data_IF_926243514884
#
_entry.id   IF_926243514884
#
_cell.length_a   1.000
_cell.length_b   1.000
_cell.length_c   1.000
_cell.angle_alpha   90.00
_cell.angle_beta   90.00
_cell.angle_gamma   90.00
#
_symmetry.space_group_name_H-M   'P 1'
#
loop_
_entity.id
_entity.type
_entity.pdbx_description
1 polymer ?
#
# COMPACT_ATOMS: atom_id res chain seq x y z
N UNK A 1 12.51 3.05 -18.42
CA UNK A 1 13.55 2.92 -17.39
C UNK A 1 13.95 1.98 -17.07
N UNK A 2 15.21 1.66 -17.30
CA UNK A 2 16.46 0.75 -16.54
C UNK A 2 16.23 0.20 -15.33
N UNK A 3 15.68 -0.57 -14.65
CA UNK A 3 15.55 -1.22 -13.21
C UNK A 3 17.41 -1.22 -12.69
N UNK A 4 17.82 -0.39 -11.56
CA UNK A 4 19.32 -0.22 -11.18
C UNK A 4 19.60 -2.00 -10.58
N UNK A 5 21.08 -1.93 -11.12
CA UNK A 5 21.72 -3.58 -11.45
C UNK A 5 21.35 -4.16 -10.01
N UNK A 6 21.27 -3.58 -9.19
CA UNK A 6 21.15 -4.27 -7.35
C UNK A 6 19.90 -4.41 -6.92
N UNK A 7 18.98 -4.68 -7.50
CA UNK A 7 17.03 -4.98 -7.03
C UNK A 7 16.81 -6.48 -6.81
N UNK A 8 16.74 -6.97 -5.72
CA UNK A 8 15.88 -7.71 -5.13
C UNK A 8 14.81 -8.28 -6.32
N UNK A 9 14.23 -9.44 -6.95
CA UNK A 9 13.62 -10.16 -7.56
C UNK A 9 12.32 -9.82 -7.13
N UNK A 10 11.99 -9.85 -6.16
CA UNK A 10 10.58 -8.86 -5.03
C UNK A 10 10.49 -7.65 -5.00
N UNK A 11 11.40 -6.78 -4.99
CA UNK A 11 11.40 -5.42 -4.85
C UNK A 11 10.96 -5.44 -6.82
N UNK A 12 11.47 -6.02 -7.77
CA UNK A 12 11.79 -5.31 -8.57
C UNK A 12 10.05 -5.51 -9.60
N UNK A 13 9.43 -6.67 -8.72
CA UNK A 13 8.69 -7.29 -9.28
C UNK A 13 7.08 -6.77 -8.44
N UNK A 14 7.16 -6.63 -7.05
CA UNK A 14 6.60 -5.53 -6.57
C UNK A 14 6.20 -3.81 -7.19
N UNK A 15 7.28 -3.61 -7.50
CA UNK A 15 7.40 -1.76 -8.68
C UNK A 15 6.76 -2.01 -9.42
N UNK A 16 6.91 -3.03 -10.78
CA UNK A 16 5.97 -3.52 -11.49
C UNK A 16 4.76 -3.71 -11.39
N UNK A 17 4.46 -4.44 -10.64
CA UNK A 17 2.76 -4.20 -10.08
C UNK A 17 2.01 -3.23 -9.78
N UNK A 18 2.52 -2.03 -8.64
CA UNK A 18 2.54 -1.10 -8.91
C UNK A 18 2.20 0.22 -9.85
N UNK A 19 3.25 -0.06 -10.81
CA UNK A 19 3.45 0.58 -12.38
C UNK A 19 2.22 0.39 -12.86
N UNK A 20 1.47 -0.98 -12.60
CA UNK A 20 0.46 -1.39 -13.66
C UNK A 20 -0.89 -0.99 -12.91
N UNK A 21 -1.18 -0.91 -11.36
CA UNK A 21 -2.47 -0.69 -10.74
C UNK A 21 -2.36 0.80 -10.76
N UNK A 22 -1.12 1.65 -10.90
CA UNK A 22 -1.43 3.17 -10.89
C UNK A 22 -1.11 3.59 -11.92
N UNK A 23 -1.19 3.76 -13.41
CA UNK A 23 -0.69 3.80 -14.55
C UNK A 23 -0.85 5.56 -14.66
N UNK A 24 -1.23 6.10 -13.65
CA UNK A 24 -1.92 7.15 -14.12
C UNK A 24 -0.85 8.64 -13.33
N UNK A 25 -0.29 7.85 -12.20
CA UNK A 25 0.36 8.77 -11.45
C UNK A 25 2.30 8.28 -11.37
N UNK A 26 2.69 9.47 -12.64
CA UNK A 26 4.09 9.40 -12.52
C UNK A 26 5.01 9.84 -11.71
N UNK A 27 4.58 9.44 -10.43
CA UNK A 27 5.55 9.53 -9.15
C UNK A 27 5.72 7.80 -8.70
N UNK A 28 5.70 7.30 -9.61
CA UNK A 28 6.51 5.43 -9.37
C UNK A 28 8.02 5.61 -8.94
N UNK A 29 8.39 5.12 -7.92
CA UNK A 29 9.87 4.84 -7.51
C UNK A 29 9.67 3.44 -6.55
N UNK A 30 11.20 2.74 -6.59
CA UNK A 30 11.05 1.44 -5.94
C UNK A 30 10.13 1.27 -4.83
N UNK A 31 9.05 0.09 -4.48
CA UNK A 31 8.41 0.40 -3.87
C UNK A 31 7.85 1.38 -2.64
N UNK A 32 7.35 2.37 -3.52
CA UNK A 32 6.69 3.74 -3.12
C UNK A 32 6.18 4.51 -4.60
N UNK A 33 4.47 4.65 -4.42
CA UNK A 33 3.88 5.62 -5.15
C UNK A 33 3.43 6.78 -4.41
N UNK A 34 3.74 7.98 -5.35
CA UNK A 34 2.92 9.33 -4.61
C UNK A 34 2.17 9.18 -5.48
N UNK A 35 0.82 9.53 -4.89
CA UNK A 35 -0.62 9.87 -5.46
C UNK A 35 -0.87 11.52 -5.71
N UNK A 36 -1.01 12.24 -7.20
CA UNK A 36 -0.91 13.44 -7.34
C UNK A 36 -2.16 13.62 -7.92
N UNK A 37 -3.10 12.54 -8.17
CA UNK A 37 -4.63 12.70 -9.26
C UNK A 37 -5.46 12.01 -8.07
N UNK A 38 -6.82 12.48 -8.06
CA UNK A 38 -7.88 12.01 -6.86
C UNK A 38 -8.03 10.31 -7.54
N UNK A 39 -8.64 9.36 -7.09
CA UNK A 39 -9.07 9.57 -5.31
C UNK A 39 -7.96 9.56 -4.37
N UNK A 40 -6.88 9.41 -4.74
CA UNK A 40 -5.98 9.31 -3.57
C UNK A 40 -4.91 10.45 -3.56
N UNK A 41 -5.48 11.33 -4.13
CA UNK A 41 -4.37 13.04 -4.16
C UNK A 41 -4.01 13.56 -2.64
N UNK A 42 -2.59 13.26 -2.69
CA UNK A 42 -2.05 13.67 -1.27
C UNK A 42 -1.65 12.57 -0.10
N UNK A 43 -1.67 11.52 -0.85
CA UNK A 43 -1.16 9.75 -0.24
C UNK A 43 0.36 9.78 -0.72
N UNK A 44 0.78 9.30 -0.04
CA UNK A 44 2.16 8.08 -0.12
C UNK A 44 1.73 7.07 0.08
N UNK A 45 1.89 5.61 -0.82
CA UNK A 45 1.76 4.74 -0.51
C UNK A 45 3.40 4.13 -0.42
N UNK A 46 3.82 3.53 0.16
CA UNK A 46 5.19 2.75 0.82
C UNK A 46 4.97 1.64 1.01
N UNK A 47 6.07 0.43 -0.20
CA UNK A 47 6.26 -0.84 0.55
C UNK A 47 7.33 -0.97 0.79
N UNK A 48 7.92 -1.05 2.51
CA UNK A 48 9.18 -1.33 2.93
C UNK A 48 9.65 -2.53 3.74
N UNK A 49 10.28 -3.11 2.84
CA UNK A 49 10.85 -4.46 3.67
C UNK A 49 9.62 -5.11 3.79
N UNK A 50 9.08 -5.13 4.80
CA UNK A 50 8.23 -5.95 5.58
C UNK A 50 6.91 -5.24 6.31
N UNK A 51 6.46 -4.14 6.32
CA UNK A 51 5.55 -3.23 6.09
C UNK A 51 5.00 -2.62 5.50
N UNK A 52 3.58 -2.12 4.74
CA UNK A 52 3.13 -1.09 4.40
C UNK A 52 2.63 -0.22 4.78
N UNK A 53 3.20 1.21 4.61
CA UNK A 53 2.53 2.57 5.12
C UNK A 53 1.63 3.53 4.01
N UNK A 54 0.66 3.83 4.42
CA UNK A 54 -0.17 4.80 3.66
C UNK A 54 -0.18 6.06 4.72
N UNK A 55 0.20 6.93 4.10
CA UNK A 55 0.25 8.22 4.80
C UNK A 55 -0.04 9.49 4.16
N UNK A 56 -0.55 10.21 4.39
CA UNK A 56 -0.49 11.58 4.03
C UNK A 56 0.71 12.24 3.70
N UNK A 57 1.22 12.96 2.92
CA UNK A 57 2.47 13.36 2.43
C UNK A 57 2.75 14.58 3.35
N UNK A 58 4.01 14.62 3.67
CA UNK A 58 4.83 15.79 4.47
C UNK A 58 3.89 17.24 5.12
N UNK A 59 4.19 17.33 3.28
CA UNK A 59 3.39 18.81 3.07
C UNK A 59 1.75 19.10 3.65
N UNK A 60 1.06 18.06 3.36
CA UNK A 60 -0.66 18.07 4.03
C UNK A 60 -0.64 17.76 5.43
N UNK A 61 -1.74 18.72 6.16
CA UNK A 61 -1.70 18.67 7.24
C UNK A 61 -3.39 18.08 7.29
N UNK A 62 -3.42 17.20 6.60
CA UNK A 62 -4.37 15.82 6.76
C UNK A 62 -4.65 14.90 7.72
N UNK A 63 -4.86 14.74 8.12
CA UNK A 63 -5.35 13.22 9.30
C UNK A 63 -6.21 12.60 9.21
N UNK A 64 -5.45 10.98 9.05
CA UNK A 64 -6.77 10.07 8.64
C UNK A 64 -7.87 10.14 9.41
N UNK A 65 -9.49 10.29 8.74
CA UNK A 65 -10.65 10.65 9.16
C UNK A 65 -10.82 9.34 10.00
N UNK A 66 -12.19 9.71 10.85
CA UNK A 66 -12.77 8.73 11.72
C UNK A 66 -13.66 7.64 10.77
N UNK A 67 -14.05 7.89 9.20
CA UNK A 67 -14.49 7.11 8.17
C UNK A 67 -13.28 6.33 8.03
N UNK A 68 -12.28 6.34 7.23
CA UNK A 68 -10.93 6.02 7.14
C UNK A 68 -10.68 5.20 8.29
N UNK A 69 -10.75 5.36 9.77
CA UNK A 69 -10.11 4.42 10.60
C UNK A 69 -11.59 3.58 10.72
N UNK A 70 -12.68 4.00 10.97
CA UNK A 70 -13.75 2.63 10.80
C UNK A 70 -13.70 1.32 9.38
N UNK A 71 -13.37 2.46 8.66
CA UNK A 71 -12.99 1.33 7.27
C UNK A 71 -11.82 0.34 7.06
N UNK A 72 -10.56 0.97 7.93
CA UNK A 72 -9.58 -0.05 8.36
C UNK A 72 -9.71 -1.18 9.12
N UNK A 73 -10.40 -0.60 10.43
CA UNK A 73 -11.25 -1.11 11.63
C UNK A 73 -11.56 -2.38 11.04
N UNK A 74 -12.72 -2.38 10.09
CA UNK A 74 -13.69 -3.38 9.85
C UNK A 74 -13.24 -4.42 8.61
N UNK A 75 -11.67 -3.74 7.85
CA UNK A 75 -11.13 -4.62 6.96
C UNK A 75 -10.40 -5.45 7.95
N UNK A 76 -9.85 -4.60 8.50
CA UNK A 76 -8.79 -5.98 9.68
C UNK A 76 -9.37 -6.83 10.64
N UNK A 77 -10.65 -7.00 10.72
CA UNK A 77 -11.43 -7.06 11.55
C UNK A 77 -11.92 -8.75 10.89
N UNK A 78 -11.77 -8.56 9.64
CA UNK A 78 -12.55 -9.60 8.15
C UNK A 78 -11.21 -10.31 8.35
N UNK A 79 -10.14 -9.90 8.16
CA UNK A 79 -8.92 -10.46 7.79
C UNK A 79 -7.82 -10.65 8.82
N UNK A 80 -7.92 -11.23 10.49
CA UNK A 80 -6.96 -11.12 11.63
C UNK A 80 -6.20 -12.08 11.07
N UNK A 81 -6.14 -12.97 10.30
CA UNK A 81 -5.05 -14.06 10.26
C UNK A 81 -4.02 -12.98 8.63
N UNK A 82 -4.27 -12.31 7.77
CA UNK A 82 -4.22 -11.69 6.77
C UNK A 82 -3.00 -10.22 7.24
N UNK A 83 -3.75 -9.64 8.21
CA UNK A 83 -2.72 -8.04 8.73
C UNK A 83 -3.18 -7.57 9.57
N UNK A 84 -2.36 -7.12 10.37
CA UNK A 84 -2.54 -6.36 11.67
C UNK A 84 -2.24 -4.77 11.28
N UNK A 85 -2.97 -3.47 11.53
CA UNK A 85 -2.67 -2.41 11.28
C UNK A 85 -2.33 -1.50 12.54
N UNK A 86 -1.85 -0.21 12.52
CA UNK A 86 -1.85 0.91 13.61
C UNK A 86 -2.09 1.81 13.20
N UNK A 87 -2.95 2.92 13.55
CA UNK A 87 -3.40 4.29 12.73
C UNK A 87 -2.83 5.05 13.70
N UNK A 88 -2.29 5.81 12.66
CA UNK A 88 -1.57 7.01 13.47
C UNK A 88 -2.09 8.33 12.52
N UNK A 89 -1.58 9.48 13.25
CA UNK A 89 -2.59 10.59 12.81
C UNK A 89 -2.82 10.89 11.64
N UNK A 90 -1.35 10.65 10.51
CA UNK A 90 -1.39 11.51 9.63
C UNK A 90 -1.51 10.30 8.34
N UNK A 91 -1.44 8.46 9.27
CA UNK A 91 -1.69 7.35 7.67
C UNK A 91 -1.53 6.15 8.74
N UNK A 92 -1.33 5.18 8.06
CA UNK A 92 -1.64 3.72 8.48
C UNK A 92 -0.23 2.82 8.47
N UNK A 93 0.23 2.08 8.93
CA UNK A 93 1.29 1.32 9.37
C UNK A 93 0.60 -0.21 8.87
N UNK A 94 1.55 -1.10 8.12
CA UNK A 94 0.03 -2.36 8.11
C UNK A 94 1.08 -3.76 8.24
N UNK A 95 1.14 -4.31 9.01
CA UNK A 95 1.96 -5.65 9.21
C UNK A 95 1.60 -6.85 8.55
N UNK A 96 1.95 -6.78 7.58
CA UNK A 96 1.14 -8.55 6.75
C UNK A 96 1.90 -9.76 7.68
N UNK A 97 0.59 -10.43 8.14
CA UNK A 97 1.02 -11.81 8.83
C UNK A 97 1.56 -13.17 7.37
N UNK A 98 1.93 -13.54 7.73
CA UNK A 98 2.28 -14.94 7.01
C UNK A 98 2.89 -14.66 6.04
N UNK A 99 3.54 -13.72 6.27
CA UNK A 99 4.77 -12.96 4.42
C UNK A 99 5.66 -13.53 4.81
N UNK A 100 6.15 -14.80 5.38
CA UNK A 100 7.21 -15.76 5.44
C UNK A 100 7.00 -17.23 5.05
N UNK A 101 5.78 -17.59 4.65
CA UNK A 101 4.72 -18.65 4.57
C UNK A 101 5.34 -18.96 2.78
N UNK A 102 5.97 -17.92 2.15
CA UNK A 102 6.46 -17.97 0.97
C UNK A 102 7.72 -18.63 0.65
N UNK A 103 7.78 -19.50 -0.49
CA UNK A 103 8.91 -20.19 -0.32
C UNK A 103 10.14 -19.03 -1.18
N UNK A 104 10.90 -19.45 -0.62
CA UNK A 104 12.64 -18.68 -1.82
C UNK A 104 12.70 -19.20 -2.81
N UNK A 105 11.76 -18.78 -3.58
CA UNK A 105 11.53 -19.18 -5.27
C UNK A 105 11.22 -18.30 -5.85
N UNK A 106 11.43 -17.75 -7.33
CA UNK A 106 11.42 -17.09 -8.06
C UNK A 106 9.52 -17.08 -8.13
N UNK A 107 9.20 -18.16 -7.77
CA UNK A 107 7.69 -18.15 -8.04
C UNK A 107 7.01 -17.73 -7.16
N UNK A 108 7.36 -18.44 -5.61
CA UNK A 108 6.88 -17.58 -4.32
C UNK A 108 7.34 -16.38 -3.89
N UNK A 109 8.41 -15.84 -4.67
CA UNK A 109 8.90 -14.18 -4.42
C UNK A 109 7.76 -13.28 -5.45
N UNK A 110 7.40 -14.03 -6.25
CA UNK A 110 5.67 -13.41 -6.90
C UNK A 110 4.85 -13.17 -6.21
N UNK A 111 4.13 -14.37 -5.28
CA UNK A 111 3.25 -15.01 -4.68
C UNK A 111 3.17 -13.63 -4.04
N UNK A 112 4.06 -13.89 -2.90
CA UNK A 112 5.04 -12.59 -2.24
C UNK A 112 4.25 -11.13 -2.12
N UNK A 113 4.88 -10.84 -3.68
CA UNK A 113 4.84 -9.48 -4.20
C UNK A 113 3.39 -9.18 -4.59
N UNK A 114 2.97 -10.34 -5.19
CA UNK A 114 1.43 -9.89 -5.33
C UNK A 114 0.68 -9.78 -3.82
N UNK A 115 0.59 -10.47 -3.48
CA UNK A 115 0.08 -10.79 -1.84
C UNK A 115 -0.20 -9.08 -1.05
N UNK A 116 1.33 -8.13 -0.99
CA UNK A 116 1.62 -7.55 -0.59
C UNK A 116 1.19 -6.19 -1.44
N UNK A 117 1.18 -6.22 -2.31
CA UNK A 117 0.28 -5.08 -3.29
C UNK A 117 -1.33 -5.70 -3.60
N UNK A 118 -1.92 -6.27 -3.67
CA UNK A 118 -3.26 -6.83 -3.41
C UNK A 118 -3.56 -6.20 -1.23
N UNK A 119 -2.73 -6.39 -0.60
CA UNK A 119 -2.83 -5.93 0.98
C UNK A 119 -3.08 -4.61 0.83
N UNK A 120 -1.89 -3.77 0.25
CA UNK A 120 -1.88 -2.32 0.20
C UNK A 120 -3.25 -1.52 -0.44
N UNK A 121 -3.43 -1.92 -1.60
CA UNK A 121 -4.61 -1.54 -2.54
C UNK A 121 -6.34 -1.95 -2.10
N UNK A 122 -6.37 -2.69 -0.93
CA UNK A 122 -7.51 -2.96 -0.51
C UNK A 122 -7.53 -1.97 0.92
N UNK A 123 -6.39 -1.88 1.81
CA UNK A 123 -6.14 -0.41 2.77
C UNK A 123 -6.40 0.79 2.05
N UNK A 124 -5.33 0.73 0.85
CA UNK A 124 -5.82 2.14 0.31
C UNK A 124 -7.11 2.60 -0.01
N UNK A 125 -7.78 1.57 -0.77
CA UNK A 125 -9.40 1.89 -0.95
C UNK A 125 -10.11 2.48 0.60
N UNK A 126 -9.32 2.12 1.67
CA UNK A 126 -9.99 2.67 3.05
C UNK A 126 -10.21 4.02 3.33
N UNK A 127 -9.11 4.97 2.16
CA UNK A 127 -8.95 6.11 2.53
C UNK A 127 -9.77 6.94 1.33
N UNK A 128 -10.43 6.46 0.29
CA UNK A 128 -11.47 6.72 -0.75
C UNK A 128 -12.80 7.56 -0.04
N UNK A 129 -13.04 8.56 0.42
CA UNK A 129 -13.91 9.11 1.09
C UNK A 129 -15.73 8.80 -0.05
N UNK A 130 -16.16 8.53 0.47
CA UNK A 130 -17.71 8.44 -0.52
C UNK A 130 -18.23 9.78 -0.68
N UNK A 131 -17.95 10.48 -1.62
CA UNK A 131 -18.69 12.09 -2.60
C UNK A 131 -20.02 11.63 -2.62
N UNK A 132 -21.00 11.55 -1.45
CA UNK A 132 -22.58 11.07 -2.15
C UNK A 132 -23.18 12.00 -0.31
N UNK A 133 -23.61 13.53 -0.94
CA UNK A 133 -23.80 14.63 -0.43
C UNK A 133 -23.16 15.72 -0.91
N UNK A 134 -24.52 16.32 -2.28
CA UNK A 134 -25.47 16.63 -2.22
C UNK A 134 -25.67 16.73 -4.09
#
# INVERSE_FOLDING_TARGET
MSIPKNISFFKAYRTSLLQKLYTDDKNISIGRVRFTKPPYEGLDLKLWKDRIYIEYNKYNDFKVSEETRDKLELLRDKMLDVFTCAIWQRGVVINILNKDNFPDTKIGMKLRADYYVLIADMCLRCFIHNENKF
#
